data_IF_950775024171
#
_entry.id   IF_950775024171
#
_cell.length_a   1.000
_cell.length_b   1.000
_cell.length_c   1.000
_cell.angle_alpha   90.00
_cell.angle_beta   90.00
_cell.angle_gamma   90.00
#
_symmetry.space_group_name_H-M   'P 1'
#
loop_
_entity.id
_entity.type
_entity.pdbx_description
1 polymer ?
#
# COMPACT_ATOMS: atom_id res chain seq x y z
N UNK A 1 -4.84 -12.14 34.12
CA UNK A 1 -4.91 -10.97 32.85
C UNK A 1 -3.83 -11.16 31.73
N UNK A 2 -4.63 -11.74 30.51
CA UNK A 2 -3.22 -11.55 29.41
C UNK A 2 -2.62 -10.20 29.17
N UNK A 3 -1.25 -9.89 28.93
CA UNK A 3 -0.71 -8.66 28.99
C UNK A 3 -0.91 -8.46 27.34
N UNK A 4 -1.23 -7.32 27.16
CA UNK A 4 -1.31 -6.49 25.83
C UNK A 4 -0.71 -7.25 24.94
N UNK A 5 0.11 -7.94 23.86
CA UNK A 5 0.81 -7.92 22.78
C UNK A 5 1.07 -6.70 22.40
N UNK A 6 2.55 -6.56 21.89
CA UNK A 6 3.41 -5.47 21.38
C UNK A 6 2.24 -5.00 20.09
N UNK A 7 2.26 -3.90 19.41
CA UNK A 7 1.86 -3.71 18.52
C UNK A 7 2.29 -2.46 17.39
N UNK A 8 3.23 -1.61 17.84
CA UNK A 8 4.11 -0.67 17.37
C UNK A 8 5.67 -1.21 17.55
N UNK A 9 6.23 -1.36 16.21
CA UNK A 9 7.41 -1.61 16.37
C UNK A 9 8.75 -0.78 15.85
N UNK A 10 9.75 -1.22 16.11
CA UNK A 10 11.05 -0.73 15.23
C UNK A 10 11.13 -1.22 13.68
N UNK A 11 11.57 -0.85 12.99
CA UNK A 11 11.75 -1.18 12.07
C UNK A 11 13.22 -2.48 11.78
N UNK A 12 12.69 -3.35 11.59
CA UNK A 12 14.09 -4.09 11.33
C UNK A 12 15.19 -3.91 10.79
N UNK A 13 16.30 -4.01 11.22
CA UNK A 13 17.43 -3.12 10.27
C UNK A 13 17.50 -3.48 9.08
N UNK A 14 17.67 -5.17 8.76
CA UNK A 14 17.24 -5.56 7.14
C UNK A 14 16.30 -4.87 6.07
N UNK A 15 15.39 -4.01 6.75
CA UNK A 15 13.96 -3.61 6.12
C UNK A 15 15.02 -2.01 6.02
N UNK A 16 15.12 -1.46 7.25
CA UNK A 16 15.77 -0.23 7.49
C UNK A 16 16.97 0.57 6.73
N UNK A 17 17.92 -0.43 6.26
CA UNK A 17 19.13 -0.32 5.92
C UNK A 17 18.85 0.11 4.74
N UNK A 18 17.80 -0.16 3.63
CA UNK A 18 17.42 0.06 2.48
C UNK A 18 17.12 1.10 1.80
N UNK A 19 16.13 2.13 2.90
CA UNK A 19 15.47 3.49 3.03
C UNK A 19 15.27 3.83 4.32
N UNK A 20 16.61 4.31 5.24
CA UNK A 20 15.97 4.94 6.11
C UNK A 20 15.05 5.85 6.55
N UNK A 21 14.76 6.90 4.93
CA UNK A 21 13.72 7.81 5.31
C UNK A 21 13.04 7.50 4.97
N UNK A 22 12.15 6.22 4.59
CA UNK A 22 10.73 5.96 4.74
C UNK A 22 10.20 5.28 5.65
N UNK A 23 11.31 5.75 6.88
CA UNK A 23 10.86 5.56 8.21
C UNK A 23 10.97 6.21 9.28
N UNK A 24 11.46 7.84 9.34
CA UNK A 24 12.09 8.83 9.68
C UNK A 24 11.43 9.70 9.41
N UNK A 25 10.33 10.16 10.19
CA UNK A 25 9.40 11.64 10.33
C UNK A 25 10.16 12.37 9.73
N UNK A 26 9.36 13.45 8.95
CA UNK A 26 10.01 14.60 8.52
C UNK A 26 9.89 15.61 9.38
N UNK A 27 8.49 15.92 10.06
CA UNK A 27 7.98 17.18 10.65
C UNK A 27 7.37 16.66 11.73
N UNK A 28 6.76 15.94 12.23
CA UNK A 28 6.14 15.34 13.71
C UNK A 28 6.62 14.02 13.93
N UNK A 29 7.12 14.23 15.40
CA UNK A 29 7.13 12.93 16.07
C UNK A 29 5.66 12.68 17.04
N UNK A 30 5.68 11.67 16.56
CA UNK A 30 4.26 10.77 17.21
C UNK A 30 4.75 9.76 18.23
N UNK A 31 4.54 10.09 19.38
CA UNK A 31 4.77 8.78 20.65
C UNK A 31 5.97 8.96 20.62
N UNK A 32 6.70 7.90 21.79
CA UNK A 32 8.01 7.99 22.06
C UNK A 32 9.24 7.48 21.44
N UNK A 33 9.38 6.56 20.50
CA UNK A 33 9.91 5.89 19.66
C UNK A 33 11.23 6.93 19.37
N UNK A 34 10.92 8.14 18.16
CA UNK A 34 11.34 9.08 17.80
C UNK A 34 11.99 9.52 18.85
N UNK A 35 11.48 10.03 20.37
CA UNK A 35 11.65 10.69 20.83
C UNK A 35 13.29 10.20 21.93
N UNK A 36 13.47 8.85 22.16
CA UNK A 36 14.40 8.58 22.61
C UNK A 36 16.30 8.85 22.53
N UNK A 37 16.78 9.35 23.81
CA UNK A 37 18.14 9.59 23.10
C UNK A 37 18.51 8.40 22.36
N UNK A 38 18.31 7.00 22.02
CA UNK A 38 19.05 6.39 21.27
C UNK A 38 18.50 6.57 19.92
N UNK A 39 17.74 7.43 19.17
CA UNK A 39 17.17 7.62 17.90
C UNK A 39 18.46 7.98 17.64
N UNK A 40 19.10 8.97 18.33
CA UNK A 40 20.78 9.69 18.04
C UNK A 40 21.67 8.78 17.86
N UNK A 41 21.52 7.80 18.28
CA UNK A 41 23.18 6.88 18.01
C UNK A 41 22.69 6.14 16.65
N UNK A 42 21.57 5.69 16.30
CA UNK A 42 21.41 4.84 14.74
C UNK A 42 21.61 6.15 14.01
N UNK A 43 21.77 7.41 13.85
CA UNK A 43 22.09 8.44 13.12
C UNK A 43 23.68 8.39 12.84
N UNK A 44 24.35 8.19 13.86
CA UNK A 44 25.43 8.10 14.05
C UNK A 44 26.30 6.99 13.14
N UNK A 45 25.82 5.81 12.24
CA UNK A 45 26.12 4.80 11.57
C UNK A 45 25.95 4.86 10.15
N UNK A 46 25.55 6.12 9.52
CA UNK A 46 25.24 6.41 8.11
C UNK A 46 25.53 7.99 7.88
N UNK A 47 26.78 8.22 7.27
CA UNK A 47 26.89 9.85 6.54
C UNK A 47 27.46 10.56 7.51
N UNK A 48 28.99 11.19 7.55
CA UNK A 48 29.40 11.89 7.46
C UNK A 48 29.04 13.76 7.92
N UNK A 49 29.03 14.57 9.18
CA UNK A 49 28.69 16.13 8.95
C UNK A 49 27.11 16.10 9.15
N UNK A 50 26.88 16.13 10.32
CA UNK A 50 26.39 17.53 11.04
C UNK A 50 26.85 17.23 12.41
N UNK A 51 27.95 18.32 12.51
CA UNK A 51 27.90 18.19 14.47
C UNK A 51 27.11 19.13 14.97
N UNK A 52 25.83 18.53 15.70
CA UNK A 52 25.28 18.79 16.96
C UNK A 52 23.90 17.74 17.50
N UNK A 53 24.35 16.86 18.39
CA UNK A 53 22.54 15.99 19.09
C UNK A 53 21.56 16.96 19.04
N UNK A 54 22.10 18.31 19.61
CA UNK A 54 20.86 19.17 19.99
C UNK A 54 19.56 19.73 18.64
N UNK A 55 20.58 19.56 17.42
CA UNK A 55 19.63 19.98 16.19
C UNK A 55 18.70 18.79 16.10
N UNK A 56 17.47 18.44 16.78
CA UNK A 56 16.22 18.11 16.91
C UNK A 56 15.78 19.22 16.03
N UNK A 57 16.12 18.92 14.55
CA UNK A 57 15.86 19.76 13.50
C UNK A 57 14.48 20.69 13.42
N UNK A 58 14.86 22.04 13.36
CA UNK A 58 14.27 23.37 13.85
C UNK A 58 12.66 23.11 13.70
N UNK A 59 12.13 22.13 12.59
CA UNK A 59 10.91 22.36 12.55
C UNK A 59 9.97 21.05 13.23
N UNK A 60 10.53 20.29 13.87
CA UNK A 60 10.20 19.49 15.20
C UNK A 60 9.85 20.52 16.28
N UNK A 61 10.69 20.98 17.05
CA UNK A 61 10.51 22.15 17.95
C UNK A 61 9.20 22.89 17.35
N UNK A 62 9.20 23.45 16.33
CA UNK A 62 8.45 24.59 15.99
C UNK A 62 6.55 23.50 16.05
N UNK A 63 7.13 22.27 15.29
CA UNK A 63 5.52 21.46 15.53
C UNK A 63 5.30 20.89 16.93
N UNK A 64 5.96 20.79 18.06
CA UNK A 64 5.45 20.61 19.31
C UNK A 64 5.67 21.55 19.68
N UNK A 65 5.43 22.85 19.46
CA UNK A 65 4.92 24.41 19.80
C UNK A 65 3.54 23.96 19.19
N UNK A 66 3.52 23.51 17.78
CA UNK A 66 2.18 23.88 17.51
C UNK A 66 0.94 22.57 18.20
N UNK A 67 1.36 21.82 18.65
CA UNK A 67 0.81 20.83 19.48
C UNK A 67 0.24 21.75 20.74
N UNK A 68 1.17 22.27 21.22
CA UNK A 68 0.65 22.94 22.27
C UNK A 68 -0.71 24.25 21.95
N UNK A 69 -0.09 24.81 20.92
CA UNK A 69 -1.58 25.62 20.60
C UNK A 69 -2.76 24.91 20.08
N UNK A 70 -3.06 23.35 19.70
CA UNK A 70 -3.91 22.81 19.29
C UNK A 70 -4.55 21.87 20.61
N UNK A 71 -3.52 21.95 21.48
CA UNK A 71 -4.06 21.44 23.41
C UNK A 71 -4.78 22.92 23.65
N UNK A 72 -4.23 23.88 23.47
CA UNK A 72 -5.29 25.31 24.20
C UNK A 72 -6.30 25.45 23.01
N UNK A 73 -6.37 25.26 22.08
CA UNK A 73 -7.36 26.05 21.07
C UNK A 73 -8.78 24.91 21.68
N UNK A 74 -8.37 23.27 21.36
CA UNK A 74 -9.11 22.21 21.87
C UNK A 74 -9.34 22.43 23.23
N UNK A 75 -8.63 22.63 24.14
CA UNK A 75 -9.42 22.99 25.76
C UNK A 75 -10.19 24.12 25.71
N UNK A 76 -10.71 25.35 24.81
CA UNK A 76 -11.42 26.45 24.69
C UNK A 76 -12.28 25.81 23.87
N UNK A 77 -12.87 24.65 23.01
CA UNK A 77 -13.78 24.02 22.46
C UNK A 77 -14.48 23.24 23.39
N UNK A 78 -13.77 22.34 23.96
CA UNK A 78 -14.19 21.27 24.64
C UNK A 78 -14.78 21.75 26.51
N UNK A 79 -13.44 22.74 26.68
CA UNK A 79 -13.42 23.16 27.97
C UNK A 79 -12.90 22.09 28.96
N UNK A 80 -12.15 22.71 30.20
CA UNK A 80 -10.96 22.16 30.57
C UNK A 80 -11.17 20.41 31.51
N UNK A 81 -12.87 20.48 32.20
CA UNK A 81 -13.59 18.98 32.38
C UNK A 81 -12.74 18.08 31.87
N UNK A 82 -13.03 18.30 30.14
CA UNK A 82 -12.92 17.15 29.28
C UNK A 82 -11.41 16.92 29.11
N UNK A 83 -10.79 17.55 29.69
CA UNK A 83 -9.06 17.63 29.26
C UNK A 83 -9.07 16.52 30.45
N UNK A 84 -9.17 17.12 31.54
CA UNK A 84 -9.39 16.64 32.57
C UNK A 84 -9.89 14.90 32.90
N UNK A 85 -10.80 14.92 32.05
CA UNK A 85 -11.69 13.38 31.89
C UNK A 85 -10.57 12.42 30.57
N UNK A 86 -9.69 13.26 30.03
CA UNK A 86 -9.17 12.89 28.32
C UNK A 86 -7.57 12.08 29.70
N UNK A 87 -6.81 12.94 30.73
CA UNK A 87 -5.83 12.97 31.15
C UNK A 87 -6.39 12.12 32.09
N UNK A 88 -6.93 12.00 32.81
CA UNK A 88 -7.52 10.36 33.35
C UNK A 88 -7.93 9.11 32.99
N UNK A 89 -8.34 9.03 31.71
CA UNK A 89 -8.18 7.77 31.03
C UNK A 89 -7.46 7.51 30.24
N UNK A 90 -5.92 8.46 30.12
CA UNK A 90 -4.73 8.03 29.78
C UNK A 90 -3.86 7.76 31.14
N UNK A 91 -4.10 8.24 31.80
CA UNK A 91 -3.47 7.74 33.31
C UNK A 91 -4.07 6.12 33.41
N UNK A 92 -5.11 5.91 33.13
CA UNK A 92 -6.05 4.61 33.79
C UNK A 92 -5.22 3.60 32.82
N UNK A 93 -5.17 3.95 31.40
CA UNK A 93 -4.74 3.23 30.61
C UNK A 93 -2.92 3.15 30.24
N UNK A 94 -2.50 3.87 31.04
CA UNK A 94 -1.03 4.01 31.05
C UNK A 94 -0.19 2.66 30.36
N UNK A 95 -0.21 1.82 31.65
CA UNK A 95 0.01 0.31 30.59
C UNK A 95 0.41 -0.56 29.90
N UNK A 96 -1.64 -0.21 29.31
CA UNK A 96 -1.44 -0.80 27.89
C UNK A 96 -0.77 -0.21 27.19
N UNK A 97 -1.03 1.31 27.26
CA UNK A 97 -0.78 2.45 26.17
C UNK A 97 1.01 1.96 25.85
N UNK A 98 1.86 1.65 27.13
CA UNK A 98 3.05 1.34 27.51
C UNK A 98 3.59 -0.15 26.72
N UNK A 99 2.64 -1.05 27.29
CA UNK A 99 2.46 -2.52 26.59
C UNK A 99 2.26 -2.67 25.01
N UNK A 100 1.83 -1.21 24.29
CA UNK A 100 1.77 -1.46 22.59
C UNK A 100 2.80 -1.54 22.07
N UNK A 101 3.73 -0.86 22.73
CA UNK A 101 5.22 -0.67 21.95
C UNK A 101 6.15 -2.13 22.19
N UNK A 102 6.65 -2.65 21.26
CA UNK A 102 7.62 -3.58 21.39
C UNK A 102 9.18 -2.94 22.66
N UNK A 103 9.62 -2.01 21.90
CA UNK A 103 10.44 -1.49 22.74
C UNK A 103 10.43 -0.42 23.62
N UNK A 104 10.82 -0.81 25.20
CA UNK A 104 10.76 -0.43 26.34
C UNK A 104 10.65 0.83 26.46
N UNK A 105 9.54 1.45 27.01
CA UNK A 105 9.39 2.95 27.46
C UNK A 105 9.57 3.32 28.43
N UNK A 106 10.24 2.50 29.71
CA UNK A 106 10.25 2.63 31.37
C UNK A 106 11.38 3.85 31.39
N UNK A 107 12.25 4.33 30.22
CA UNK A 107 12.74 5.62 30.62
C UNK A 107 12.36 6.88 30.73
N UNK A 108 11.05 6.35 29.90
CA UNK A 108 10.28 8.28 30.10
C UNK A 108 9.42 7.95 31.22
N UNK A 109 9.57 8.97 32.76
CA UNK A 109 9.04 9.14 33.64
C UNK A 109 7.58 8.87 33.07
N UNK A 110 6.47 8.59 34.30
CA UNK A 110 5.02 8.51 33.60
C UNK A 110 4.21 10.11 33.55
N UNK A 111 4.74 10.95 34.17
CA UNK A 111 4.10 11.99 34.23
C UNK A 111 4.45 13.30 32.60
N UNK A 112 5.65 12.80 32.04
CA UNK A 112 6.17 13.09 30.72
C UNK A 112 5.23 12.35 29.63
N UNK A 113 5.13 10.64 30.05
CA UNK A 113 4.61 9.99 29.15
C UNK A 113 3.42 10.46 28.77
N UNK A 114 2.22 10.69 30.23
CA UNK A 114 0.68 10.94 30.07
C UNK A 114 0.57 12.47 29.32
N UNK A 115 1.81 13.72 29.46
CA UNK A 115 2.03 14.80 28.42
C UNK A 115 1.55 14.18 27.18
N UNK A 116 2.81 13.39 26.78
CA UNK A 116 3.16 13.05 25.40
C UNK A 116 2.07 12.86 24.89
N UNK A 117 1.32 11.68 25.37
CA UNK A 117 0.63 11.19 24.83
C UNK A 117 -1.26 12.03 24.48
N UNK A 118 -1.26 12.96 26.03
CA UNK A 118 -2.76 14.02 25.64
C UNK A 118 -2.18 14.83 24.43
N UNK A 119 -1.07 15.15 24.45
CA UNK A 119 -0.64 16.50 23.09
C UNK A 119 -0.47 15.66 21.94
N UNK A 120 0.03 14.46 21.75
CA UNK A 120 0.07 13.81 20.36
C UNK A 120 -0.87 13.55 20.14
N UNK A 121 -2.21 12.83 20.69
CA UNK A 121 -3.71 12.59 20.72
C UNK A 121 -4.29 14.04 20.24
N UNK A 122 -4.40 14.70 21.41
CA UNK A 122 -5.41 15.88 20.91
C UNK A 122 -4.83 16.89 19.57
N UNK A 123 -3.30 16.99 18.92
CA UNK A 123 -2.95 17.00 18.15
C UNK A 123 -3.51 16.40 16.74
N UNK A 124 -3.29 15.12 17.30
CA UNK A 124 -3.64 14.14 15.99
C UNK A 124 -5.55 14.53 15.44
N UNK A 125 -6.17 14.26 16.50
CA UNK A 125 -7.82 14.52 16.38
C UNK A 125 -8.21 15.97 16.25
N UNK A 126 -7.54 16.65 16.49
CA UNK A 126 -8.12 18.03 16.00
C UNK A 126 -7.26 18.37 13.96
N UNK A 127 -6.12 17.51 14.17
CA UNK A 127 -5.97 18.03 12.67
C UNK A 127 -6.56 16.95 11.60
N UNK A 128 -7.39 15.88 11.65
CA UNK A 128 -7.88 15.21 10.96
C UNK A 128 -9.18 16.02 11.18
N UNK A 129 -9.64 15.93 11.94
CA UNK A 129 -11.90 16.64 12.38
C UNK A 129 -11.36 18.03 11.50
N UNK A 130 -10.38 19.16 12.05
CA UNK A 130 -10.41 20.34 11.17
C UNK A 130 -9.69 20.42 9.73
N UNK A 131 -9.41 18.91 8.95
CA UNK A 131 -9.46 18.68 7.64
C UNK A 131 -10.86 18.50 7.21
N UNK A 132 -11.39 17.55 7.89
CA UNK A 132 -12.90 17.22 7.25
C UNK A 132 -13.83 18.46 7.40
N UNK A 133 -13.63 19.33 8.66
CA UNK A 133 -14.43 20.19 8.45
C UNK A 133 -14.30 21.69 7.70
N UNK A 134 -13.13 21.80 7.05
CA UNK A 134 -12.27 23.17 6.69
C UNK A 134 -12.32 22.46 4.56
N UNK A 135 -12.92 21.47 4.91
CA UNK A 135 -13.60 21.15 3.18
C UNK A 135 -14.76 21.86 2.68
N UNK A 136 -15.42 22.66 3.48
CA UNK A 136 -16.60 23.37 3.34
C UNK A 136 -16.59 24.88 3.39
N UNK A 137 -15.44 25.20 3.60
CA UNK A 137 -15.74 26.76 3.58
C UNK A 137 -14.00 27.69 4.29
N UNK A 138 -13.65 28.20 3.55
CA UNK A 138 -12.23 29.17 3.83
C UNK A 138 -10.90 28.82 4.41
N UNK A 139 -10.22 28.41 3.46
CA UNK A 139 -8.59 27.98 3.40
C UNK A 139 -7.97 29.08 3.73
N UNK A 140 -7.27 28.82 5.24
CA UNK A 140 -6.30 30.01 5.60
C UNK A 140 -5.19 28.83 4.95
N UNK A 141 -4.56 29.58 4.21
CA UNK A 141 -3.51 29.08 3.50
C UNK A 141 -2.59 28.00 3.78
N UNK A 142 -2.00 28.74 5.48
CA UNK A 142 -0.72 28.05 5.40
C UNK A 142 -0.90 26.73 6.04
N UNK A 143 -1.99 26.09 6.27
CA UNK A 143 -2.20 24.63 6.65
C UNK A 143 -2.22 23.87 5.82
N UNK A 144 -2.29 24.20 4.58
CA UNK A 144 -2.41 23.32 3.40
C UNK A 144 -0.66 23.14 3.00
N UNK A 145 0.23 23.38 3.40
CA UNK A 145 1.92 24.02 2.87
C UNK A 145 2.29 22.42 3.73
N UNK A 146 2.30 22.06 4.98
CA UNK A 146 2.89 20.94 5.81
C UNK A 146 1.28 19.81 5.94
N UNK A 147 0.64 20.02 5.33
CA UNK A 147 -0.38 18.96 5.95
C UNK A 147 -0.38 17.44 4.99
N UNK A 148 0.32 17.70 3.96
CA UNK A 148 0.41 16.24 2.98
C UNK A 148 1.71 15.53 3.73
N UNK A 149 2.85 16.68 4.54
CA UNK A 149 3.94 16.00 4.94
C UNK A 149 3.98 15.49 6.28
N UNK A 150 2.68 15.83 7.10
CA UNK A 150 2.48 15.69 8.84
C UNK A 150 1.58 14.30 8.07
N UNK A 151 0.42 14.35 7.46
CA UNK A 151 -0.03 12.84 6.83
C UNK A 151 0.62 12.23 6.59
N UNK A 152 1.95 12.04 6.20
CA UNK A 152 2.89 10.80 5.52
C UNK A 152 3.92 10.17 6.94
N UNK A 153 3.99 11.27 8.16
CA UNK A 153 4.16 11.07 9.92
C UNK A 153 3.52 10.32 10.22
N UNK A 154 1.87 10.46 10.12
CA UNK A 154 1.25 9.81 10.47
C UNK A 154 0.64 8.32 10.40
N UNK A 155 1.51 7.78 9.50
CA UNK A 155 1.10 6.45 9.15
C UNK A 155 2.70 5.52 8.69
N UNK A 156 3.68 6.29 9.79
CA UNK A 156 5.22 5.50 9.91
C UNK A 156 5.02 4.45 10.75
N UNK A 157 5.21 3.49 10.70
CA UNK A 157 5.33 2.43 11.85
C UNK A 157 5.70 3.02 13.50
N UNK A 158 6.98 3.71 12.56
CA UNK A 158 7.84 4.15 14.30
C UNK A 158 7.06 4.66 15.15
N UNK A 159 6.24 5.73 14.27
CA UNK A 159 5.66 6.76 14.32
C UNK A 159 4.31 6.80 15.33
N UNK A 160 4.50 5.91 16.26
CA UNK A 160 2.59 5.55 16.23
C UNK A 160 1.86 6.03 17.49
N UNK A 161 0.62 6.39 17.67
CA UNK A 161 -0.41 5.98 19.34
C UNK A 161 -1.18 4.28 18.76
N UNK A 162 -1.25 4.05 19.80
CA UNK A 162 -2.22 2.36 19.95
C UNK A 162 -3.82 2.90 19.77
N UNK A 163 -3.83 3.03 18.63
CA UNK A 163 -5.42 3.43 17.95
C UNK A 163 -6.78 3.37 19.46
N UNK A 164 -6.38 2.21 19.71
CA UNK A 164 -7.75 2.65 20.97
C UNK A 164 -7.80 3.50 22.00
N UNK A 165 -6.63 4.44 21.90
CA UNK A 165 -6.58 5.84 22.85
C UNK A 165 -8.10 6.84 22.24
N UNK A 166 -7.50 6.93 20.76
CA UNK A 166 -8.54 7.36 20.38
C UNK A 166 -9.77 7.30 20.24
N UNK A 167 -10.77 6.09 20.36
CA UNK A 167 -11.67 5.96 20.75
C UNK A 167 -11.94 5.64 22.51
N UNK A 168 -11.17 6.04 23.03
CA UNK A 168 -11.44 5.79 24.65
C UNK A 168 -11.56 8.08 24.67
N UNK A 169 -10.56 8.64 24.08
CA UNK A 169 -10.66 9.60 24.14
C UNK A 169 -11.59 10.78 23.38
N UNK A 170 -12.55 10.14 21.89
CA UNK A 170 -12.79 10.74 21.35
C UNK A 170 -14.03 10.56 22.21
N UNK A 171 -14.75 10.79 23.42
CA UNK A 171 -16.07 10.33 23.97
C UNK A 171 -17.34 10.95 23.70
N UNK A 172 -18.42 10.19 24.30
CA UNK A 172 -19.97 10.92 24.13
C UNK A 172 -19.89 12.43 23.63
N UNK A 173 -19.66 12.78 24.40
CA UNK A 173 -19.69 14.38 24.50
C UNK A 173 -19.25 15.19 23.36
N UNK A 174 -18.05 14.35 22.68
CA UNK A 174 -17.07 14.85 21.83
C UNK A 174 -18.23 14.50 20.53
N UNK A 175 -18.41 13.21 20.38
CA UNK A 175 -19.17 12.32 19.36
C UNK A 175 -20.47 13.17 19.37
N UNK A 176 -21.21 13.16 20.68
CA UNK A 176 -22.74 14.55 20.13
C UNK A 176 -22.63 15.28 20.05
N UNK A 177 -21.16 16.06 19.94
CA UNK A 177 -21.12 17.27 19.14
C UNK A 177 -20.92 17.70 17.71
N UNK A 178 -20.23 16.48 17.35
CA UNK A 178 -19.98 16.27 15.80
C UNK A 178 -20.79 15.13 15.04
N UNK A 179 -21.88 14.52 15.77
CA UNK A 179 -22.65 12.94 15.26
C UNK A 179 -22.16 12.38 14.73
N UNK A 180 -20.26 12.33 14.62
CA UNK A 180 -19.49 11.22 13.95
C UNK A 180 -18.49 10.24 14.71
N UNK A 181 -18.26 9.31 14.88
CA UNK A 181 -17.36 8.90 15.52
C UNK A 181 -16.10 9.10 14.50
N UNK A 182 -14.75 8.80 15.69
CA UNK A 182 -13.35 9.44 15.25
C UNK A 182 -13.17 7.91 14.18
N UNK A 183 -13.83 7.01 14.30
CA UNK A 183 -13.70 5.95 13.04
C UNK A 183 -14.08 6.49 11.74
N UNK A 184 -15.25 7.04 11.61
CA UNK A 184 -15.45 7.78 10.63
C UNK A 184 -14.46 8.76 10.02
N UNK A 185 -14.17 9.88 10.70
CA UNK A 185 -12.91 10.91 10.38
C UNK A 185 -11.80 10.09 10.17
N UNK A 186 -11.31 9.23 10.63
CA UNK A 186 -10.25 8.49 10.19
C UNK A 186 -9.86 7.97 8.65
N UNK A 187 -10.82 7.42 8.38
CA UNK A 187 -11.47 6.54 7.69
C UNK A 187 -11.39 7.29 6.23
N UNK A 188 -12.17 8.79 6.61
CA UNK A 188 -12.87 9.62 5.21
C UNK A 188 -11.42 10.58 5.12
N UNK A 189 -10.85 10.95 6.22
CA UNK A 189 -9.40 11.88 6.11
C UNK A 189 -8.65 10.85 4.95
N UNK A 190 -8.10 9.38 4.83
CA UNK A 190 -7.08 8.50 4.44
C UNK A 190 -7.67 8.12 2.79
N UNK A 191 -9.00 7.99 2.79
CA UNK A 191 -10.12 7.55 2.01
C UNK A 191 -9.45 6.04 2.39
N UNK A 192 -10.29 5.78 3.03
CA UNK A 192 -10.04 4.15 3.35
C UNK A 192 -11.58 3.61 3.95
N UNK A 193 -12.07 2.16 2.90
CA UNK A 193 -12.96 1.44 3.00
C UNK A 193 -12.71 0.26 3.38
N UNK A 194 -12.84 0.15 4.87
CA UNK A 194 -12.58 -1.23 5.86
C UNK A 194 -14.12 -1.37 6.09
N UNK A 195 -14.53 -2.66 6.34
CA UNK A 195 -15.89 -3.15 6.13
C UNK A 195 -16.34 -2.45 7.97
N UNK A 196 -17.33 -3.24 8.88
CA UNK A 196 -18.13 -2.70 9.78
C UNK A 196 -16.96 -2.54 11.23
N UNK A 197 -16.06 -3.63 11.41
CA UNK A 197 -15.43 -3.89 12.14
C UNK A 197 -13.90 -3.20 12.12
N UNK A 198 -13.65 -1.95 12.71
CA UNK A 198 -12.45 -1.10 12.57
C UNK A 198 -11.96 -1.60 14.07
N UNK A 199 -10.88 -2.70 13.96
CA UNK A 199 -10.25 -3.11 14.85
C UNK A 199 -8.66 -3.10 14.49
N UNK A 200 -8.22 -2.49 13.75
CA UNK A 200 -6.83 -2.08 13.32
C UNK A 200 -6.02 -1.20 14.89
N UNK A 201 -4.85 -1.55 15.19
CA UNK A 201 -3.95 -1.46 15.88
C UNK A 201 -3.37 0.37 16.18
N UNK A 202 -3.13 0.56 14.95
CA UNK A 202 -2.90 2.20 14.81
C UNK A 202 -2.53 2.23 13.16
N UNK A 203 -2.03 3.27 12.53
CA UNK A 203 -2.63 3.84 11.26
C UNK A 203 -2.16 3.00 10.04
N UNK A 204 -0.91 2.65 10.20
CA UNK A 204 -0.09 1.93 9.44
C UNK A 204 -1.14 0.18 9.06
N UNK A 205 -1.22 -0.46 10.22
CA UNK A 205 -2.16 -1.08 10.28
C UNK A 205 -3.44 -1.16 9.46
N UNK A 206 -3.57 0.47 10.14
CA UNK A 206 -5.19 0.62 9.26
C UNK A 206 -5.30 0.85 7.74
N UNK A 207 -3.65 0.77 7.26
CA UNK A 207 -3.59 1.18 5.69
C UNK A 207 -3.55 -0.70 5.26
N UNK A 208 -2.83 -1.35 6.04
CA UNK A 208 -2.50 -2.91 5.68
C UNK A 208 -4.15 -3.31 5.78
N UNK A 209 -5.02 -3.10 6.71
CA UNK A 209 -6.21 -3.65 6.75
C UNK A 209 -7.03 -3.47 5.39
N UNK A 210 -6.75 -1.82 4.70
CA UNK A 210 -6.98 -1.32 3.54
C UNK A 210 -6.87 -2.57 2.72
N UNK A 211 -5.66 -2.66 2.38
CA UNK A 211 -4.87 -3.57 1.21
C UNK A 211 -5.28 -4.80 1.61
N UNK A 212 -5.83 -5.48 2.76
CA UNK A 212 -6.27 -6.70 2.95
C UNK A 212 -7.74 -6.64 2.96
N UNK A 213 -8.28 -6.32 2.84
CA UNK A 213 -9.68 -5.91 2.78
C UNK A 213 -10.22 -6.35 0.98
N UNK A 214 -9.40 -5.36 0.64
CA UNK A 214 -9.66 -5.51 -1.24
C UNK A 214 -9.90 -6.77 -1.44
N UNK A 215 -8.94 -7.97 -0.80
CA UNK A 215 -8.97 -8.95 -1.32
C UNK A 215 -10.29 -10.19 -1.18
N UNK A 216 -11.13 -9.52 0.19
CA UNK A 216 -12.56 -9.97 0.67
C UNK A 216 -13.80 -9.39 0.04
N UNK A 217 -13.37 -8.35 -0.90
CA UNK A 217 -14.63 -7.72 -0.91
C UNK A 217 -16.16 -7.97 -1.17
N UNK A 218 -15.82 -9.06 -2.27
CA UNK A 218 -16.55 -9.96 -2.38
C UNK A 218 -17.45 -11.09 -1.37
N UNK A 219 -17.27 -10.94 -0.04
CA UNK A 219 -17.00 -11.75 0.59
C UNK A 219 -17.76 -11.14 1.97
N UNK A 220 -19.49 -11.13 1.75
CA UNK A 220 -20.12 -10.60 2.71
C UNK A 220 -20.05 -11.48 4.57
N UNK A 221 -19.81 -12.62 4.24
CA UNK A 221 -19.74 -13.90 5.25
C UNK A 221 -18.68 -13.97 5.76
N UNK A 222 -17.87 -13.93 7.07
CA UNK A 222 -16.93 -13.99 7.97
C UNK A 222 -16.72 -15.67 7.92
N UNK A 223 -17.25 -16.35 7.69
CA UNK A 223 -17.41 -18.16 7.20
C UNK A 223 -16.55 -18.33 5.98
N UNK A 224 -17.02 -17.74 4.69
CA UNK A 224 -16.81 -17.29 3.62
C UNK A 224 -15.61 -16.94 2.96
N UNK A 225 -15.06 -15.46 4.40
CA UNK A 225 -13.57 -15.16 4.47
C UNK A 225 -12.73 -16.16 4.86
N UNK A 226 -12.91 -16.59 5.87
CA UNK A 226 -11.97 -17.90 6.56
C UNK A 226 -11.95 -18.90 6.07
N UNK A 227 -12.78 -19.30 4.74
CA UNK A 227 -12.83 -20.52 3.86
C UNK A 227 -11.93 -19.81 2.62
N UNK A 228 -11.93 -18.99 2.38
CA UNK A 228 -11.23 -18.14 1.11
C UNK A 228 -9.54 -17.88 1.70
N UNK A 229 -9.40 -17.73 3.27
CA UNK A 229 -8.03 -17.19 3.28
C UNK A 229 -7.67 -18.99 3.91
N UNK A 230 -8.26 -19.97 3.83
CA UNK A 230 -7.47 -21.06 3.76
C UNK A 230 -7.26 -22.25 2.63
N UNK A 231 -8.34 -21.49 1.99
CA UNK A 231 -8.68 -22.05 0.61
C UNK A 231 -7.59 -21.38 -0.71
N UNK A 232 -7.12 -20.46 -0.48
CA UNK A 232 -6.24 -19.57 -1.94
C UNK A 232 -4.38 -19.62 -1.55
N UNK A 233 -4.17 -19.98 -0.36
CA UNK A 233 -2.99 -19.74 0.09
C UNK A 233 -2.65 -21.42 -0.54
N UNK A 234 -1.77 -21.12 -1.33
CA UNK A 234 -1.07 -22.45 -2.28
C UNK A 234 0.75 -21.77 -1.58
N UNK A 235 1.44 -22.78 -2.00
CA UNK A 235 3.12 -22.55 -1.64
C UNK A 235 3.03 -20.86 -2.20
N UNK A 236 4.24 -21.00 -2.09
CA UNK A 236 4.81 -19.27 -2.12
C UNK A 236 5.47 -19.58 -3.65
N UNK A 237 5.15 -18.67 -4.44
CA UNK A 237 5.88 -18.09 -5.96
C UNK A 237 7.11 -18.26 -6.37
N UNK A 238 8.23 -19.72 -6.72
CA UNK A 238 9.09 -19.87 -6.69
C UNK A 238 9.96 -19.27 -8.19
N UNK A 239 8.59 -19.13 -9.53
CA UNK A 239 9.29 -18.75 -10.34
C UNK A 239 8.19 -18.08 -11.19
N UNK A 240 7.99 -16.74 -11.74
CA UNK A 240 7.08 -16.44 -12.60
C UNK A 240 7.86 -16.18 -13.88
N UNK A 241 7.21 -15.51 -15.34
CA UNK A 241 7.59 -15.41 -15.87
C UNK A 241 7.32 -13.37 -16.00
N UNK A 242 8.14 -12.57 -16.40
CA UNK A 242 8.38 -11.14 -16.48
C UNK A 242 6.88 -10.53 -17.79
N UNK A 243 6.55 -9.64 -17.64
CA UNK A 243 5.66 -8.77 -18.06
C UNK A 243 5.34 -9.07 -19.79
N UNK A 244 7.02 -8.15 -20.01
CA UNK A 244 7.26 -8.24 -21.46
C UNK A 244 7.22 -10.09 -22.33
N UNK A 245 7.78 -10.71 -21.28
CA UNK A 245 7.62 -12.57 -21.78
C UNK A 245 6.26 -12.79 -22.07
N UNK A 246 5.67 -12.55 -20.63
CA UNK A 246 4.25 -12.93 -20.63
C UNK A 246 3.21 -12.78 -21.74
N UNK A 247 3.36 -11.53 -22.59
CA UNK A 247 2.59 -10.63 -23.27
C UNK A 247 3.42 -10.94 -24.64
N UNK A 248 4.08 -11.31 -25.05
CA UNK A 248 4.67 -12.22 -26.13
C UNK A 248 3.85 -13.40 -26.15
N UNK A 249 3.94 -14.44 -25.22
CA UNK A 249 3.04 -15.37 -25.27
C UNK A 249 1.45 -15.35 -25.35
N UNK A 250 1.01 -13.99 -25.33
CA UNK A 250 -0.60 -13.70 -25.63
C UNK A 250 -1.04 -13.01 -24.47
N UNK A 251 -0.83 -12.79 -23.07
CA UNK A 251 -1.24 -12.36 -22.01
C UNK A 251 -1.31 -11.07 -22.31
N UNK A 252 -2.70 -10.70 -21.97
CA UNK A 252 -3.11 -9.25 -22.05
C UNK A 252 -2.31 -8.10 -20.43
N UNK A 253 -2.49 -7.59 -19.84
CA UNK A 253 -2.63 -6.43 -19.10
C UNK A 253 -3.86 -5.77 -18.83
N UNK A 254 -4.37 -5.89 -17.48
CA UNK A 254 -5.58 -4.85 -17.50
C UNK A 254 -5.44 -3.95 -16.33
N UNK A 255 -5.60 -2.83 -15.44
CA UNK A 255 -6.27 -2.07 -14.38
C UNK A 255 -7.03 -2.59 -14.02
N UNK A 256 -7.29 -3.13 -13.05
CA UNK A 256 -8.25 -2.73 -11.92
C UNK A 256 -8.64 -1.43 -11.90
N UNK A 257 -10.20 -1.31 -12.39
CA UNK A 257 -10.77 0.59 -12.48
C UNK A 257 -11.74 -0.05 -10.86
N UNK A 258 -11.01 1.04 -10.06
CA UNK A 258 -11.74 0.91 -8.95
C UNK A 258 -12.85 1.96 -8.74
N UNK A 259 -14.24 1.70 -8.48
CA UNK A 259 -15.46 2.57 -8.26
C UNK A 259 -15.50 3.10 -6.83
N UNK A 260 -14.37 4.30 -6.89
CA UNK A 260 -14.54 5.16 -6.17
C UNK A 260 -13.70 6.03 -6.03
N UNK A 261 -14.08 7.47 -5.84
CA UNK A 261 -13.18 8.94 -6.04
C UNK A 261 -14.47 9.77 -5.32
N UNK A 262 -13.91 9.95 -4.09
CA UNK A 262 -14.37 11.70 -3.24
C UNK A 262 -13.03 12.38 -2.65
N UNK A 263 -12.83 13.02 -2.80
CA UNK A 263 -11.90 14.68 -2.17
C UNK A 263 -10.43 14.38 -2.22
N UNK A 264 -9.85 15.25 -3.05
CA UNK A 264 -8.08 15.68 -2.68
C UNK A 264 -7.86 15.52 -3.85
N UNK A 265 -6.42 16.17 -4.23
CA UNK A 265 -5.72 15.79 -5.18
C UNK A 265 -5.92 14.65 -5.84
N UNK A 266 -5.76 14.52 -7.46
CA UNK A 266 -6.12 13.51 -8.15
C UNK A 266 -4.61 12.65 -8.74
N UNK A 267 -3.60 12.97 -7.86
CA UNK A 267 -2.19 12.83 -7.67
C UNK A 267 -1.49 12.13 -6.61
N UNK A 268 -2.54 11.78 -5.53
CA UNK A 268 -1.82 11.37 -4.26
C UNK A 268 -3.14 10.24 -3.98
N UNK A 269 -3.94 9.48 -4.45
CA UNK A 269 -4.98 8.26 -4.36
C UNK A 269 -3.65 6.65 -4.44
N UNK A 270 -3.28 6.65 -2.84
CA UNK A 270 -3.22 5.29 -2.96
C UNK A 270 -4.03 3.77 -2.92
N UNK A 271 -4.26 3.44 -4.26
CA UNK A 271 -5.17 2.33 -4.68
C UNK A 271 -5.01 1.74 -3.39
N UNK A 272 -5.67 1.09 -2.22
CA UNK A 272 -5.63 0.06 -1.75
C UNK A 272 -5.92 -1.12 -2.03
N UNK A 273 -5.18 -1.80 -3.01
CA UNK A 273 -5.54 -3.25 -3.73
C UNK A 273 -4.91 -3.86 -3.97
N UNK A 274 -4.98 -5.41 -3.54
CA UNK A 274 -4.64 -6.67 -3.82
C UNK A 274 -4.97 -7.77 -4.70
N UNK A 275 -5.63 -7.28 -5.23
CA UNK A 275 -6.62 -8.47 -6.05
C UNK A 275 -6.38 -8.41 -7.29
N UNK A 276 -5.51 -9.71 -7.78
CA UNK A 276 -5.14 -9.80 -9.09
C UNK A 276 -5.96 -11.27 -9.66
N UNK A 277 -6.25 -11.37 -10.85
CA UNK A 277 -7.20 -12.30 -11.45
C UNK A 277 -6.52 -12.56 -12.77
N UNK A 278 -6.34 -13.73 -13.07
CA UNK A 278 -6.35 -14.48 -14.66
C UNK A 278 -7.31 -15.08 -15.21
N UNK A 279 -7.58 -14.57 -16.24
CA UNK A 279 -9.03 -15.40 -16.77
C UNK A 279 -9.23 -14.97 -18.57
N UNK A 280 -9.18 -16.42 -19.37
CA UNK A 280 -9.50 -16.15 -20.66
C UNK A 280 -8.09 -15.32 -21.28
N UNK A 281 -6.56 -15.54 -20.85
CA UNK A 281 -5.19 -14.48 -20.83
C UNK A 281 -5.66 -13.04 -21.01
N UNK A 282 -6.08 -13.07 -19.99
CA UNK A 282 -6.07 -10.89 -19.63
C UNK A 282 -5.57 -11.33 -17.95
N UNK A 283 -4.60 -11.03 -17.46
CA UNK A 283 -4.48 -10.53 -16.28
C UNK A 283 -5.01 -9.35 -15.48
N UNK A 284 -5.65 -9.45 -14.60
CA UNK A 284 -5.81 -7.85 -14.27
C UNK A 284 -5.64 -7.48 -13.11
N UNK A 285 -5.31 -6.66 -12.71
CA UNK A 285 -4.33 -6.40 -11.48
C UNK A 285 -4.62 -5.08 -11.05
N UNK A 286 -4.00 -4.67 -9.99
CA UNK A 286 -4.94 -3.07 -9.14
C UNK A 286 -3.20 -2.32 -9.77
N UNK A 287 -3.87 -1.04 -10.20
CA UNK A 287 -3.09 0.06 -10.50
C UNK A 287 -1.82 0.15 -9.69
N UNK A 288 -0.62 0.29 -9.99
CA UNK A 288 0.18 0.44 -9.29
C UNK A 288 1.05 1.70 -9.67
N UNK A 289 0.77 2.76 -8.64
CA UNK A 289 1.21 4.15 -9.07
C UNK A 289 2.59 3.98 -8.15
N UNK A 290 3.65 4.41 -9.06
CA UNK A 290 5.45 4.55 -8.03
C UNK A 290 5.55 5.78 -8.40
N UNK A 291 5.19 5.88 -7.08
CA UNK A 291 5.62 7.33 -6.20
C UNK A 291 6.36 7.04 -5.01
N UNK A 292 7.21 8.61 -4.30
CA UNK A 292 7.66 8.43 -2.65
C UNK A 292 6.56 8.12 -1.87
N UNK A 293 5.23 8.81 -1.94
CA UNK A 293 4.68 8.07 -1.11
C UNK A 293 3.77 6.71 -1.16
N UNK A 294 3.81 6.07 -2.34
CA UNK A 294 4.07 4.75 -2.53
C UNK A 294 4.75 3.68 -2.26
N UNK A 295 6.05 4.07 -2.30
CA UNK A 295 7.19 3.32 -1.57
C UNK A 295 7.09 3.81 -0.53
N UNK A 296 7.07 4.63 0.50
CA UNK A 296 7.02 4.77 2.09
C UNK A 296 6.04 4.46 2.43
N UNK A 297 4.58 4.22 1.88
CA UNK A 297 3.09 3.59 2.43
C UNK A 297 3.32 1.89 2.66
N UNK A 298 3.99 1.38 1.33
CA UNK A 298 3.81 -0.34 1.22
C UNK A 298 5.28 -0.68 2.22
N UNK A 299 6.27 0.39 2.31
CA UNK A 299 7.39 -0.23 3.17
C UNK A 299 7.15 -0.37 4.77
N UNK A 300 6.43 0.50 4.67
CA UNK A 300 5.69 0.70 6.56
C UNK A 300 4.76 -0.52 6.92
N UNK A 301 3.79 -0.65 6.00
CA UNK A 301 2.89 -1.54 6.16
C UNK A 301 4.03 -3.37 5.89
N UNK A 302 4.80 -3.38 5.07
CA UNK A 302 5.17 -4.58 4.89
C UNK A 302 6.05 -4.47 5.81
N UNK A 303 6.72 -3.49 6.80
CA UNK A 303 7.71 -3.80 8.02
C UNK A 303 6.38 -4.42 9.33
N UNK A 304 5.65 -3.79 9.48
CA UNK A 304 4.58 -3.83 10.03
C UNK A 304 4.14 -5.60 9.98
N UNK A 305 4.03 -6.23 8.56
CA UNK A 305 3.55 -7.29 8.31
C UNK A 305 5.00 -8.18 8.76
N UNK A 306 5.70 -8.06 8.50
CA UNK A 306 6.97 -8.85 9.01
C UNK A 306 7.27 -8.60 10.48
N UNK A 307 6.99 -7.50 11.29
CA UNK A 307 7.18 -7.45 12.67
C UNK A 307 6.00 -8.67 13.33
N UNK A 308 4.89 -8.29 13.17
CA UNK A 308 3.74 -9.12 13.29
C UNK A 308 3.40 -9.98 13.15
N UNK A 309 4.04 -11.64 13.96
CA UNK A 309 3.79 -12.54 13.66
C UNK A 309 2.53 -13.53 13.32
N UNK A 310 1.75 -12.77 13.93
CA UNK A 310 -0.10 -13.25 13.53
C UNK A 310 -0.44 -12.67 12.16
N UNK A 311 -0.12 -12.26 11.32
CA UNK A 311 -0.03 -11.83 9.99
C UNK A 311 -0.04 -12.43 9.33
N UNK A 312 -0.89 -13.05 7.99
CA UNK A 312 -0.56 -12.73 6.57
C UNK A 312 0.26 -12.34 5.95
N UNK A 313 1.18 -12.68 5.18
CA UNK A 313 2.15 -10.97 4.56
C UNK A 313 1.27 -10.80 3.17
N UNK A 314 0.53 -10.35 3.38
CA UNK A 314 -0.54 -10.31 2.02
C UNK A 314 -0.04 -9.09 0.73
N UNK A 315 0.68 -8.17 1.83
CA UNK A 315 1.22 -6.82 0.65
C UNK A 315 2.50 -7.23 0.70
N UNK A 316 3.17 -7.82 1.47
CA UNK A 316 4.66 -8.77 0.92
C UNK A 316 4.37 -9.95 -0.20
N UNK A 317 3.50 -10.46 -0.31
CA UNK A 317 3.43 -11.64 -1.19
C UNK A 317 2.84 -10.66 -2.66
N UNK A 318 1.99 -9.40 -2.42
CA UNK A 318 1.98 -8.73 -3.86
C UNK A 318 2.96 -7.95 -4.51
N UNK A 319 3.86 -7.24 -3.29
CA UNK A 319 5.28 -6.92 -3.88
C UNK A 319 5.85 -7.74 -4.58
N UNK A 320 5.95 -9.62 -4.22
CA UNK A 320 6.74 -10.00 -4.71
C UNK A 320 6.10 -11.00 -6.18
N UNK A 321 4.99 -10.71 -5.87
CA UNK A 321 4.34 -11.21 -7.76
C UNK A 321 4.61 -10.41 -8.55
N UNK A 322 4.22 -8.45 -7.77
CA UNK A 322 4.69 -7.62 -9.12
C UNK A 322 6.57 -7.88 -8.96
N UNK A 323 6.99 -8.01 -8.56
CA UNK A 323 8.52 -8.05 -8.66
C UNK A 323 9.19 -9.09 -9.70
N UNK A 324 7.98 -10.46 -10.39
CA UNK A 324 8.53 -11.09 -11.14
C UNK A 324 7.77 -10.47 -12.61
N UNK A 325 7.24 -9.78 -12.76
CA UNK A 325 6.77 -9.07 -13.73
C UNK A 325 7.99 -7.79 -14.08
N UNK A 326 8.29 -6.90 -13.22
CA UNK A 326 8.80 -5.94 -13.64
C UNK A 326 10.58 -6.25 -13.20
N UNK A 327 10.94 -6.48 -14.41
CA UNK A 327 12.33 -7.35 -14.07
C UNK A 327 12.99 -6.31 -15.14
N UNK A 328 12.75 -5.60 -16.00
CA UNK A 328 13.40 -4.51 -16.81
C UNK A 328 12.63 -3.23 -17.24
N UNK A 329 12.98 -2.28 -17.70
CA UNK A 329 12.62 -1.08 -18.40
C UNK A 329 11.09 -1.53 -19.24
N UNK A 330 11.34 -2.50 -20.13
CA UNK A 330 10.72 -2.76 -21.30
C UNK A 330 9.49 -3.35 -20.68
N UNK A 331 9.30 -4.07 -18.91
CA UNK A 331 8.38 -4.59 -18.46
C UNK A 331 7.42 -3.26 -18.29
N UNK A 332 8.02 -2.23 -17.11
CA UNK A 332 7.70 -1.13 -17.00
C UNK A 332 7.04 -0.41 -18.05
N UNK A 333 7.67 -0.22 -19.22
CA UNK A 333 6.93 0.31 -20.43
C UNK A 333 5.42 0.23 -21.00
N UNK A 334 5.52 -1.22 -21.00
CA UNK A 334 4.40 -2.48 -21.17
C UNK A 334 3.45 -1.91 -20.62
N UNK A 335 3.74 -1.80 -19.18
CA UNK A 335 2.89 -2.06 -18.20
C UNK A 335 2.01 -0.64 -18.28
N UNK A 336 2.89 0.36 -18.44
CA UNK A 336 2.49 1.76 -18.37
C UNK A 336 1.44 1.59 -19.87
N UNK A 337 1.58 1.26 -21.03
CA UNK A 337 0.74 1.53 -22.06
C UNK A 337 -0.10 0.96 -21.63
N UNK A 338 -0.26 -0.34 -20.95
CA UNK A 338 -1.98 -0.96 -20.29
C UNK A 338 -2.59 -0.60 -19.06
N UNK A 339 -2.01 0.62 -19.11
CA UNK A 339 -2.32 1.61 -17.45
C UNK A 339 -2.41 0.83 -16.46
N UNK A 340 -1.15 0.03 -16.53
CA UNK A 340 -1.28 -0.91 -14.94
C UNK A 340 -0.43 0.10 -13.86
N UNK A 341 0.59 0.41 -14.45
CA UNK A 341 1.92 1.32 -13.88
C UNK A 341 1.57 3.05 -14.08
N UNK A 342 1.76 3.59 -13.46
CA UNK A 342 1.70 5.27 -13.16
C UNK A 342 3.19 5.36 -13.39
N UNK A 343 4.13 5.86 -14.01
CA UNK A 343 5.23 6.43 -13.50
C UNK A 343 5.58 7.88 -13.68
N UNK A 344 5.18 8.33 -12.70
CA UNK A 344 5.68 10.06 -12.04
C UNK A 344 6.48 10.38 -11.93
N UNK A 345 7.90 8.82 -11.60
CA UNK A 345 9.34 9.03 -11.61
C UNK A 345 9.68 9.49 -12.80
N UNK A 346 8.91 9.58 -14.25
CA UNK A 346 9.74 9.05 -15.08
C UNK A 346 10.78 8.76 -15.90
N UNK A 347 11.63 7.77 -15.32
CA UNK A 347 12.25 6.66 -15.84
C UNK A 347 12.02 5.55 -15.31
N UNK A 348 12.19 4.39 -16.61
CA UNK A 348 11.42 3.11 -16.14
C UNK A 348 12.37 2.43 -14.97
N UNK A 349 13.74 2.47 -14.84
CA UNK A 349 14.49 2.10 -14.56
C UNK A 349 14.59 2.45 -12.88
N UNK A 350 13.62 3.45 -12.99
CA UNK A 350 13.33 4.23 -10.95
C UNK A 350 12.09 2.90 -10.77
N UNK A 351 11.28 2.64 -11.05
CA UNK A 351 10.15 2.04 -10.94
C UNK A 351 10.79 0.07 -10.70
N UNK A 352 11.72 -0.12 -11.45
CA UNK A 352 12.37 -1.72 -11.20
C UNK A 352 12.95 -1.68 -9.85
N UNK A 353 13.62 -0.49 -9.83
CA UNK A 353 14.46 -0.32 -8.49
C UNK A 353 13.58 -0.18 -7.24
N UNK A 354 12.95 0.53 -7.57
CA UNK A 354 11.96 1.17 -6.39
C UNK A 354 11.13 -0.54 -6.07
N UNK A 355 10.53 -1.37 -7.01
CA UNK A 355 10.18 -2.78 -6.72
C UNK A 355 10.76 -3.60 -6.28
N UNK A 356 12.19 -3.42 -6.59
CA UNK A 356 13.58 -4.50 -6.34
C UNK A 356 13.77 -4.33 -4.90
N UNK A 357 13.56 -2.48 -4.50
CA UNK A 357 14.15 -2.13 -2.88
C UNK A 357 13.32 -2.35 -1.89
N UNK A 358 11.75 -2.59 -2.51
CA UNK A 358 10.73 -3.05 -1.92
C UNK A 358 10.50 -4.50 -1.47
N UNK A 359 11.41 -5.41 -2.10
CA UNK A 359 11.42 -6.83 -1.18
C UNK A 359 12.96 -6.69 -0.79
N UNK A 360 14.06 -6.16 -0.37
CA UNK A 360 15.67 -6.10 0.18
C UNK A 360 15.03 -6.41 1.57
N UNK A 361 15.28 -7.32 2.50
CA UNK A 361 15.62 -7.72 3.39
C UNK A 361 14.06 -8.01 3.99
N UNK A 362 12.98 -7.97 2.95
CA UNK A 362 11.58 -9.21 3.43
C UNK A 362 11.57 -10.48 3.50
N UNK A 363 11.19 -11.16 4.36
CA UNK A 363 11.21 -12.13 4.73
C UNK A 363 9.40 -12.46 3.68
N UNK A 364 9.80 -13.29 2.55
CA UNK A 364 8.17 -13.53 1.49
C UNK A 364 8.36 -14.89 1.96
N UNK A 365 6.83 -14.71 2.91
CA UNK A 365 5.92 -15.90 3.33
C UNK A 365 6.01 -17.62 2.32
N UNK A 366 6.13 -18.60 3.12
CA UNK A 366 6.37 -20.14 2.10
C UNK A 366 5.02 -20.35 1.71
N UNK A 367 3.84 -19.23 2.12
CA UNK A 367 2.51 -19.61 1.15
C UNK A 367 1.93 -17.76 0.25
N UNK A 368 1.18 -18.53 -0.82
CA UNK A 368 0.90 -17.02 -1.58
C UNK A 368 -0.53 -17.19 -1.93
N UNK A 369 -1.17 -15.79 -1.91
CA UNK A 369 -2.58 -15.66 -2.59
C UNK A 369 -2.69 -15.71 -3.97
N UNK A 370 -1.14 -15.86 -4.85
CA UNK A 370 -1.34 -15.54 -6.17
C UNK A 370 -0.88 -17.17 -6.79
N UNK A 371 -0.86 -17.47 -5.89
CA UNK A 371 -0.36 -19.37 -6.19
C UNK A 371 -1.08 -19.47 -7.68
N UNK A 372 -2.53 -19.87 -7.42
CA UNK A 372 -3.01 -20.16 -8.48
C UNK A 372 -3.69 -19.29 -9.94
N UNK A 373 -3.10 -17.99 -9.22
CA UNK A 373 -2.84 -17.09 -10.83
C UNK A 373 -1.53 -17.32 -11.53
N UNK A 374 -0.34 -17.74 -10.55
CA UNK A 374 0.69 -17.83 -10.91
C UNK A 374 0.58 -19.27 -11.90
N UNK A 375 0.13 -20.37 -10.97
CA UNK A 375 0.33 -21.23 -11.94
C UNK A 375 -0.90 -21.43 -13.49
N UNK A 376 -1.54 -20.87 -13.18
CA UNK A 376 -2.46 -20.49 -14.27
C UNK A 376 -1.29 -19.78 -15.79
N UNK A 377 -0.81 -18.32 -14.84
CA UNK A 377 0.12 -18.17 -16.11
C UNK A 377 1.08 -18.73 -16.62
N UNK A 378 1.58 -19.85 -15.27
CA UNK A 378 2.49 -20.61 -16.05
C UNK A 378 1.92 -22.05 -16.92
N UNK A 379 0.67 -22.18 -17.08
CA UNK A 379 -0.13 -23.39 -18.16
C UNK A 379 0.10 -22.31 -19.24
N UNK A 380 -0.73 -21.31 -19.44
CA UNK A 380 -0.96 -19.90 -20.23
C UNK A 380 0.49 -20.10 -20.58
N UNK A 381 1.70 -19.64 -20.77
CA UNK A 381 2.70 -19.54 -21.26
C UNK A 381 3.43 -20.90 -21.99
N UNK A 382 3.39 -22.16 -20.96
CA UNK A 382 4.02 -23.04 -21.47
C UNK A 382 3.04 -23.73 -22.80
N UNK A 383 1.64 -23.11 -23.10
CA UNK A 383 0.79 -24.36 -23.75
C UNK A 383 1.25 -23.70 -25.34
N UNK A 384 1.80 -24.53 -26.35
CA UNK A 384 2.35 -24.47 -27.49
C UNK A 384 1.17 -23.70 -28.33
N UNK A 385 -0.06 -24.52 -28.31
CA UNK A 385 -0.99 -24.20 -28.76
C UNK A 385 -1.96 -22.16 -28.60
N UNK A 386 -1.16 -22.08 -27.76
CA UNK A 386 -1.53 -20.75 -27.10
C UNK A 386 -0.28 -20.18 -27.70
N UNK A 387 1.03 -20.48 -27.20
CA UNK A 387 2.16 -19.37 -28.30
C UNK A 387 2.16 -19.17 -29.27
N UNK A 388 1.98 -20.46 -30.60
CA UNK A 388 1.92 -20.73 -31.74
C UNK A 388 0.59 -19.98 -32.10
N UNK A 389 -0.33 -19.38 -31.19
CA UNK A 389 -1.51 -18.56 -32.25
C UNK A 389 -1.20 -17.15 -31.58
N UNK A 390 -0.75 -16.58 -30.30
CA UNK A 390 -0.25 -15.28 -30.22
C UNK A 390 1.17 -15.14 -31.06
N UNK A 391 1.73 -15.77 -31.66
CA UNK A 391 3.06 -15.37 -32.78
C UNK A 391 2.05 -15.26 -34.03
N UNK A 392 1.26 -16.33 -34.09
CA UNK A 392 0.72 -16.27 -35.51
C UNK A 392 0.11 -15.20 -35.65
N UNK A 393 -0.82 -13.97 -34.53
CA UNK A 393 -1.78 -12.97 -34.67
C UNK A 393 -0.68 -12.14 -34.30
N UNK A 394 0.34 -11.89 -33.83
CA UNK A 394 1.36 -10.83 -33.84
C UNK A 394 2.19 -10.79 -35.41
N UNK A 395 2.40 -11.43 -36.04
CA UNK A 395 2.69 -12.13 -37.53
C UNK A 395 2.48 -11.02 -38.39
N UNK A 396 1.40 -11.65 -38.52
CA UNK A 396 0.39 -12.16 -39.75
C UNK A 396 -0.87 -10.98 -39.92
N UNK A 397 -1.45 -11.01 -38.17
CA UNK A 397 -2.24 -10.26 -37.82
C UNK A 397 -2.22 -8.85 -37.50
N UNK A 398 -1.27 -8.44 -37.28
CA UNK A 398 -1.00 -7.31 -36.78
C UNK A 398 -1.52 -6.09 -36.75
N UNK A 399 -2.18 -5.90 -37.85
CA UNK A 399 -2.12 -4.30 -38.53
C UNK A 399 -3.12 -4.93 -39.86
N UNK A 400 -4.28 -4.14 -40.01
CA UNK A 400 -5.15 -4.23 -41.16
C UNK A 400 -4.50 -4.53 -42.34
N UNK A 401 -3.48 -4.17 -42.46
CA UNK A 401 -2.67 -4.13 -44.47
C UNK A 401 -1.73 -5.59 -44.10
N UNK A 402 -0.83 -6.28 -42.81
CA UNK A 402 -0.96 -7.22 -42.81
C UNK A 402 -1.68 -8.68 -42.81
N UNK A 403 -2.54 -8.27 -42.38
CA UNK A 403 -3.53 -8.85 -42.63
C UNK A 403 -4.56 -9.33 -43.43
N UNK A 404 -4.45 -8.50 -44.60
CA UNK A 404 -5.29 -8.55 -45.79
C UNK A 404 -4.30 -9.21 -46.65
N UNK A 405 -3.01 -8.79 -46.56
CA UNK A 405 -2.33 -9.26 -47.33
C UNK A 405 -1.89 -10.74 -47.37
N UNK A 406 -2.28 -11.36 -45.92
CA UNK A 406 -1.92 -12.95 -45.54
C UNK A 406 -3.31 -13.48 -46.18
N UNK A 407 -4.62 -12.68 -46.03
CA UNK A 407 -5.65 -13.08 -46.19
C UNK A 407 -5.66 -13.82 -47.99
N UNK A 408 -4.95 -12.89 -48.58
CA UNK A 408 -5.03 -12.53 -50.28
C UNK A 408 -3.97 -14.03 -50.15
N UNK A 409 -2.53 -13.66 -49.77
CA UNK A 409 -2.17 -14.68 -50.14
C UNK A 409 -2.65 -16.02 -50.11
N UNK A 410 -3.39 -16.56 -49.00
CA UNK A 410 -4.14 -17.48 -48.34
C UNK A 410 -5.06 -18.40 -49.29
N UNK A 411 -5.31 -17.16 -50.17
CA UNK A 411 -6.73 -17.05 -50.72
C UNK A 411 -5.91 -17.74 -52.28
N UNK A 412 -4.72 -16.67 -52.66
CA UNK A 412 -4.36 -17.33 -53.90
C UNK A 412 -3.78 -18.54 -53.61
N UNK A 413 -3.07 -19.13 -52.73
CA UNK A 413 -2.65 -20.85 -52.18
C UNK A 413 -3.80 -21.78 -52.46
N UNK A 414 -5.09 -20.95 -52.09
CA UNK A 414 -6.12 -21.73 -52.37
C UNK A 414 -6.56 -22.37 -53.67
N UNK A 415 -6.49 -20.91 -54.32
CA UNK A 415 -6.96 -21.05 -56.19
C UNK A 415 -5.84 -21.69 -56.68
N UNK A 416 -4.78 -21.41 -56.90
CA UNK A 416 -3.51 -22.35 -57.07
C UNK A 416 -3.28 -24.08 -56.91
N UNK A 417 -3.95 -24.16 -55.30
CA UNK A 417 -4.20 -25.61 -55.59
C UNK A 417 -5.60 -26.13 -56.29
N UNK A 418 -6.30 -25.59 -56.23
CA UNK A 418 -7.87 -26.15 -56.96
C UNK A 418 -7.43 -26.01 -58.39
N UNK A 419 -6.65 -25.26 -58.84
CA UNK A 419 -6.23 -25.29 -60.11
C UNK A 419 -5.30 -26.45 -60.56
N UNK A 420 -3.97 -26.50 -59.66
CA UNK A 420 -3.56 -27.57 -59.76
C UNK A 420 -3.97 -29.33 -59.58
N UNK A 421 -4.94 -29.38 -58.64
CA UNK A 421 -5.68 -30.71 -58.60
C UNK A 421 -6.51 -30.93 -59.84
N UNK A 422 -7.71 -29.59 -60.52
CA UNK A 422 -8.48 -29.57 -61.49
C UNK A 422 -7.52 -30.64 -62.49
N UNK A 423 -6.41 -29.52 -63.25
CA UNK A 423 -5.64 -29.68 -64.05
C UNK A 423 -4.59 -31.16 -63.69
N UNK A 424 -4.51 -32.22 -62.47
CA UNK A 424 -4.34 -33.46 -62.83
C UNK A 424 -5.49 -34.35 -62.70
N UNK A 425 -6.25 -34.04 -62.46
CA UNK A 425 -7.64 -34.60 -62.83
C UNK A 425 -8.00 -34.42 -64.52
N UNK A 426 -7.78 -33.49 -65.14
CA UNK A 426 -8.02 -33.76 -66.34
C UNK A 426 -6.43 -34.32 -67.21
N UNK A 427 -5.98 -34.24 -66.62
CA UNK A 427 -4.83 -35.48 -66.90
C UNK A 427 -4.78 -36.17 -66.90
N UNK A 428 -5.67 -37.00 -66.07
CA UNK A 428 -5.60 -38.43 -65.53
C UNK A 428 -6.85 -38.64 -66.97
N UNK A 429 -7.80 -38.12 -66.70
CA UNK A 429 -8.94 -38.24 -67.82
C UNK A 429 -8.64 -38.71 -69.12
N UNK A 430 -7.53 -38.01 -69.62
CA UNK A 430 -7.14 -37.61 -70.49
C UNK A 430 -6.11 -38.64 -71.37
N UNK A 431 -5.21 -39.48 -70.46
CA UNK A 431 -5.16 -41.08 -70.66
C UNK A 431 -6.57 -41.98 -70.18
#
# INVERSE_FOLDING_TARGET
>A
MEVPKPCIYRVPRQIRDVKPEAYTPRMVLIGPLHRSLKSFDIAKDGAETSSDPWDLKKDYLKMEDLKKKYLESYTKKVGEDTIEEMRKTIQAEEKNIRASYEESTDWIKSEYFLDLILKDSVFIMEFITCHHENSEDDSDLDQSSYASVVTNDLILLENQLPYFIFRSLFSSRISMMTQMTFDRYILSFFDISIGKKTDFKHFTDMLRRGYEESLFHNFQESLLRHIYRVTITGPGIVDLKSADNLSQAGVKFKARIMERFLYGDKDSIVKLSLRVEFEKGVLTMPGFHASETSDMVLRNVIAFEQCHVALTPYTSNYIHFLNFLIISDRDVQLLTEEGVVTNPMGRPSLVVDMVNKLQDGVNVGTSSQYFDVAEKLRAHYTSRRKRCWATLKNVYFSDLWTGTATLAAVFLLLLTLIGTVASVIQAYKSF
#
